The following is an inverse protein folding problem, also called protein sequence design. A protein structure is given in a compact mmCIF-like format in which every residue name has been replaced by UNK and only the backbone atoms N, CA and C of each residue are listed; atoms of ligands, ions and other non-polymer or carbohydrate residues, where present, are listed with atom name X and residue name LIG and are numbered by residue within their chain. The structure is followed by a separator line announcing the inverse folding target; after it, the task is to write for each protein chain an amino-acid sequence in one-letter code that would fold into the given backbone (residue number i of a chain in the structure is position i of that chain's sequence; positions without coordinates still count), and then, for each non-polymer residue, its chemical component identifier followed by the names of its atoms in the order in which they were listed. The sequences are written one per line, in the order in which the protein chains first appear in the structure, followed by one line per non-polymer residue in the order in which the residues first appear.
data_IF_997494090592
#
_entry.id   IF_997494090592
#
_cell.length_a   1.000
_cell.length_b   1.000
_cell.length_c   1.000
_cell.angle_alpha   90.00
_cell.angle_beta   90.00
_cell.angle_gamma   90.00
#
_symmetry.space_group_name_H-M   'P 1'
#
loop_
_entity.id
_entity.type
_entity.pdbx_description
1 polymer ?
#
# COMPACT_ATOMS: atom_id res chain seq x y z
N UNK A 1 -71.63 20.99 19.08
CA UNK A 1 -70.51 21.04 19.82
C UNK A 1 -69.89 19.80 19.10
N UNK A 2 -68.58 20.50 18.23
CA UNK A 2 -67.69 19.16 17.23
C UNK A 2 -66.41 19.35 18.21
N UNK A 3 -66.12 18.32 18.78
CA UNK A 3 -64.27 17.93 19.24
C UNK A 3 -62.92 17.85 18.04
N UNK A 4 -62.64 18.76 17.60
CA UNK A 4 -61.37 18.95 16.86
C UNK A 4 -60.55 17.59 17.32
N UNK A 5 -60.39 16.65 17.02
CA UNK A 5 -58.70 15.76 17.18
C UNK A 5 -57.81 16.36 16.35
N UNK A 6 -56.67 16.55 17.27
CA UNK A 6 -55.12 16.84 17.11
C UNK A 6 -55.04 15.61 16.45
N UNK A 7 -54.55 15.65 15.23
CA UNK A 7 -53.31 14.64 14.71
C UNK A 7 -51.57 15.34 14.96
N UNK A 8 -51.28 14.99 16.45
CA UNK A 8 -49.75 15.06 16.04
C UNK A 8 -49.08 13.99 15.09
N UNK A 9 -48.43 14.68 13.84
CA UNK A 9 -47.66 14.24 12.97
C UNK A 9 -46.29 13.97 13.84
N UNK A 10 -45.80 12.79 13.98
CA UNK A 10 -44.75 12.63 14.24
C UNK A 10 -43.59 12.38 13.30
N UNK A 11 -42.58 13.31 12.94
CA UNK A 11 -41.54 13.37 11.90
C UNK A 11 -40.80 12.29 12.10
N UNK A 12 -40.06 11.49 10.92
CA UNK A 12 -39.07 10.25 11.37
C UNK A 12 -37.75 11.04 11.11
N UNK A 13 -37.23 11.20 12.34
CA UNK A 13 -35.73 11.87 13.19
C UNK A 13 -34.52 10.57 12.87
N UNK A 14 -34.66 9.78 12.41
CA UNK A 14 -33.65 7.95 12.79
C UNK A 14 -33.21 7.52 11.73
N UNK A 15 -33.66 8.21 10.08
CA UNK A 15 -32.40 7.42 8.88
C UNK A 15 -31.67 8.17 8.88
N UNK A 16 -31.12 9.55 9.13
CA UNK A 16 -29.61 10.24 9.09
C UNK A 16 -28.19 9.31 9.53
N UNK A 17 -28.78 8.87 10.55
CA UNK A 17 -27.22 8.50 11.43
C UNK A 17 -26.99 7.52 10.78
N UNK A 18 -28.00 6.66 9.88
CA UNK A 18 -26.53 5.18 9.37
C UNK A 18 -26.33 5.81 8.02
N UNK A 19 -26.53 6.55 6.98
CA UNK A 19 -26.16 6.93 5.85
C UNK A 19 -24.48 7.52 6.34
N UNK A 20 -24.99 8.50 7.18
CA UNK A 20 -23.67 9.00 8.01
C UNK A 20 -22.60 8.11 7.75
N UNK A 21 -22.96 7.06 9.05
CA UNK A 21 -21.78 6.09 9.09
C UNK A 21 -21.09 5.49 8.28
N UNK A 22 -21.77 4.96 6.85
CA UNK A 22 -21.23 4.28 5.63
C UNK A 22 -20.78 5.48 4.87
N UNK A 23 -20.99 6.81 5.17
CA UNK A 23 -19.91 7.89 3.90
C UNK A 23 -18.64 7.72 5.10
N UNK A 24 -18.65 7.56 6.17
CA UNK A 24 -17.29 8.14 6.70
C UNK A 24 -16.50 7.22 6.87
N UNK A 25 -16.72 5.94 7.15
CA UNK A 25 -16.11 4.89 6.90
C UNK A 25 -15.52 4.89 5.42
N UNK A 26 -16.68 4.81 4.69
CA UNK A 26 -15.76 5.06 3.00
C UNK A 26 -14.67 5.73 2.94
N UNK A 27 -15.07 7.07 3.18
CA UNK A 27 -14.21 7.96 3.36
C UNK A 27 -12.67 8.15 3.73
N UNK A 28 -12.73 7.46 5.15
CA UNK A 28 -11.35 6.89 6.05
C UNK A 28 -10.34 5.97 5.31
N UNK A 29 -11.33 4.96 5.09
CA UNK A 29 -11.08 4.16 4.28
C UNK A 29 -10.04 4.32 2.87
N UNK A 30 -10.49 5.56 2.17
CA UNK A 30 -10.17 6.09 0.79
C UNK A 30 -8.90 7.42 1.35
N UNK A 31 -9.08 7.90 2.45
CA UNK A 31 -7.87 8.56 3.11
C UNK A 31 -7.30 8.04 3.69
N UNK A 32 -7.13 7.04 4.39
CA UNK A 32 -5.87 6.18 5.13
C UNK A 32 -5.44 5.60 3.97
N UNK A 33 -5.13 5.34 2.62
CA UNK A 33 -4.37 4.70 1.74
C UNK A 33 -4.07 5.56 0.53
N UNK A 34 -3.35 6.32 0.92
CA UNK A 34 -2.24 7.71 -0.51
C UNK A 34 -1.71 6.45 -1.30
N UNK A 35 -1.29 5.33 -1.20
CA UNK A 35 -0.80 4.42 -1.72
C UNK A 35 -1.20 3.76 -3.08
N UNK A 36 -1.76 2.71 -3.34
CA UNK A 36 -2.42 1.94 -3.76
C UNK A 36 -4.38 2.00 -4.06
N UNK A 37 -4.39 3.26 -4.29
CA UNK A 37 -5.85 3.63 -4.07
C UNK A 37 -7.31 2.82 -5.05
N UNK A 38 -6.58 2.79 -6.44
CA UNK A 38 -7.87 1.79 -6.89
C UNK A 38 -8.41 0.24 -6.30
N UNK A 39 -7.56 -0.36 -5.57
CA UNK A 39 -7.77 -1.63 -5.34
C UNK A 39 -8.30 -1.60 -3.92
N UNK A 40 -8.13 -0.88 -2.43
CA UNK A 40 -8.84 -0.33 -1.61
C UNK A 40 -10.39 0.30 -2.06
N UNK A 41 -10.40 1.40 -2.84
CA UNK A 41 -11.83 1.89 -3.21
C UNK A 41 -12.65 1.05 -4.11
N UNK A 42 -12.37 0.00 -4.89
CA UNK A 42 -13.19 -0.71 -5.17
C UNK A 42 -13.71 -1.48 -3.88
N UNK A 43 -13.24 -1.84 -3.93
CA UNK A 43 -13.53 -2.74 -2.34
C UNK A 43 -14.77 -2.11 -1.16
N UNK A 44 -14.46 -0.84 -0.69
CA UNK A 44 -14.62 0.29 0.26
C UNK A 44 -16.30 0.61 -0.51
N UNK A 45 -16.22 0.87 -1.83
CA UNK A 45 -16.88 1.49 -2.36
C UNK A 45 -18.17 -0.09 -2.79
N UNK A 46 -18.19 -0.73 -2.81
CA UNK A 46 -18.91 -2.18 -3.33
C UNK A 46 -19.40 -2.14 -1.89
N UNK A 47 -18.69 -2.20 -0.62
CA UNK A 47 -19.34 -2.54 0.32
C UNK A 47 -20.51 -1.54 1.04
N UNK A 48 -19.69 -0.22 0.65
CA UNK A 48 -20.52 0.78 1.05
C UNK A 48 -21.93 0.75 0.49
N UNK A 49 -22.02 0.56 -1.02
CA UNK A 49 -23.36 0.30 -1.84
C UNK A 49 -24.10 -0.49 -1.03
N UNK A 50 -23.34 -1.69 -0.88
CA UNK A 50 -24.68 -2.53 -0.29
C UNK A 50 -25.22 -2.76 0.94
N UNK A 51 -24.39 -2.17 1.87
CA UNK A 51 -24.28 -1.56 3.20
C UNK A 51 -25.71 -0.64 3.26
N UNK A 52 -25.86 0.30 2.03
CA UNK A 52 -26.29 1.33 1.86
C UNK A 52 -27.91 1.06 1.62
N UNK A 53 -27.28 -0.49 0.36
CA UNK A 53 -28.41 -0.91 -0.08
C UNK A 53 -29.44 -1.44 0.96
N UNK A 54 -29.07 -2.18 1.74
CA UNK A 54 -29.77 -2.95 2.97
C UNK A 54 -30.25 -1.95 4.09
N UNK A 55 -29.99 -0.86 4.38
CA UNK A 55 -30.24 -0.32 5.10
C UNK A 55 -31.62 0.72 4.34
N UNK A 56 -31.17 1.15 3.46
CA UNK A 56 -32.48 1.55 2.79
C UNK A 56 -34.15 0.43 2.36
N UNK A 57 -33.62 -0.52 2.21
CA UNK A 57 -34.16 -1.90 2.35
C UNK A 57 -34.84 -2.42 3.64
N UNK A 58 -34.05 -2.13 4.52
CA UNK A 58 -34.81 -2.60 6.25
C UNK A 58 -35.26 -0.96 6.55
N UNK A 59 -35.17 0.40 5.74
CA UNK A 59 -36.45 1.60 6.03
C UNK A 59 -37.41 1.37 5.74
N UNK A 60 -38.13 0.34 4.38
CA UNK A 60 -38.98 0.41 3.42
C UNK A 60 -40.00 -0.77 3.98
N UNK A 61 -39.19 -1.67 4.80
CA UNK A 61 -39.27 -3.34 5.23
C UNK A 61 -39.17 -3.34 6.95
N UNK A 62 -40.58 -3.03 7.53
CA UNK A 62 -40.16 -2.70 9.48
C UNK A 62 -40.71 -4.64 9.78
N UNK A 63 -38.91 -4.84 9.46
CA UNK A 63 -38.91 -6.42 10.09
C UNK A 63 -38.99 -6.71 11.72
N UNK A 64 -39.26 -8.02 11.84
CA UNK A 64 -39.70 -8.55 13.12
C UNK A 64 -38.07 -8.58 13.71
N UNK A 65 -38.21 -8.42 15.44
CA UNK A 65 -36.85 -7.73 15.85
C UNK A 65 -35.94 -9.27 15.38
N UNK A 66 -36.35 -10.66 15.58
CA UNK A 66 -35.39 -11.82 15.42
C UNK A 66 -34.52 -11.51 13.50
N UNK A 67 -35.72 -10.94 12.81
CA UNK A 67 -34.79 -11.04 11.34
C UNK A 67 -33.62 -9.91 11.55
N UNK A 68 -34.22 -8.93 12.50
CA UNK A 68 -33.24 -7.53 12.00
C UNK A 68 -32.11 -8.34 12.66
N UNK A 69 -31.80 -8.93 13.99
CA UNK A 69 -30.84 -9.07 14.72
C UNK A 69 -30.14 -10.70 13.45
N UNK A 70 -30.46 -11.20 12.96
CA UNK A 70 -30.06 -12.54 11.91
C UNK A 70 -29.25 -10.78 11.01
N UNK A 71 -29.75 -10.31 10.65
CA UNK A 71 -29.39 -9.11 9.77
C UNK A 71 -28.16 -8.56 10.24
N UNK A 72 -28.33 -8.06 11.30
CA UNK A 72 -27.07 -7.41 11.85
C UNK A 72 -25.92 -8.39 11.89
N UNK A 73 -25.89 -9.70 12.42
CA UNK A 73 -25.23 -10.82 12.40
C UNK A 73 -24.27 -11.34 10.70
N UNK A 74 -25.42 -11.79 10.24
CA UNK A 74 -24.91 -11.33 8.49
C UNK A 74 -24.06 -9.94 8.05
N UNK A 75 -24.50 -9.09 8.29
CA UNK A 75 -23.64 -7.67 8.10
C UNK A 75 -22.38 -7.72 8.29
N UNK A 76 -22.13 -8.27 9.68
CA UNK A 76 -20.96 -8.41 10.71
C UNK A 76 -20.10 -9.35 9.80
N UNK A 77 -20.46 -10.68 9.48
CA UNK A 77 -20.09 -11.58 9.29
C UNK A 77 -19.46 -11.17 7.98
N UNK A 78 -20.08 -9.89 6.91
CA UNK A 78 -19.64 -9.94 5.56
C UNK A 78 -18.75 -9.05 6.03
N UNK A 79 -18.35 -8.02 6.83
CA UNK A 79 -17.60 -7.17 7.03
C UNK A 79 -15.98 -7.45 7.41
N UNK A 80 -15.99 -8.80 8.14
CA UNK A 80 -15.01 -9.19 8.76
C UNK A 80 -14.28 -10.12 7.88
N UNK A 81 -15.38 -10.81 6.48
CA UNK A 81 -14.94 -11.68 5.15
C UNK A 81 -14.16 -10.59 4.52
N UNK A 82 -14.96 -9.11 4.32
CA UNK A 82 -13.85 -8.23 3.47
C UNK A 82 -13.03 -7.69 3.90
N UNK A 83 -12.86 -7.43 5.16
CA UNK A 83 -11.64 -7.18 6.16
C UNK A 83 -10.65 -8.08 5.54
N UNK A 84 -10.46 -9.03 6.10
CA UNK A 84 -10.09 -10.54 5.30
C UNK A 84 -9.63 -10.62 4.28
N UNK A 85 -10.34 -10.45 3.09
CA UNK A 85 -10.20 -9.83 1.64
C UNK A 85 -8.83 -9.14 1.92
N UNK A 86 -9.28 -7.98 2.28
CA UNK A 86 -8.38 -6.77 1.86
C UNK A 86 -7.06 -7.19 2.35
N UNK A 87 -7.17 -7.80 3.72
CA UNK A 87 -5.39 -7.55 3.78
C UNK A 87 -4.77 -9.01 3.00
N UNK A 88 -5.40 -10.03 2.92
CA UNK A 88 -4.83 -10.94 1.82
C UNK A 88 -4.50 -10.78 0.17
N UNK A 89 -5.22 -9.81 -0.47
CA UNK A 89 -5.56 -9.52 -1.57
C UNK A 89 -3.70 -8.28 -1.49
N UNK A 90 -3.81 -7.48 -0.18
CA UNK A 90 -2.71 -6.45 -0.14
C UNK A 90 -1.51 -7.86 0.16
N UNK A 91 -1.40 -8.58 0.93
CA UNK A 91 0.16 -9.67 1.23
C UNK A 91 0.06 -10.33 -0.32
N UNK A 92 -0.89 -10.29 -1.24
CA UNK A 92 -0.32 -11.19 -2.18
C UNK A 92 -0.07 -9.82 -2.84
N UNK A 93 -0.22 -8.62 -3.39
CA UNK A 93 0.76 -7.92 -4.17
C UNK A 93 1.58 -7.57 -3.85
N UNK A 94 2.12 -7.20 -2.72
CA UNK A 94 3.04 -6.90 -1.66
C UNK A 94 4.53 -8.25 -2.33
N UNK A 95 3.73 -9.03 -2.16
CA UNK A 95 4.44 -10.37 -2.37
C UNK A 95 4.58 -10.58 -3.74
N UNK A 96 3.83 -9.97 -5.07
CA UNK A 96 4.07 -10.30 -6.37
C UNK A 96 4.86 -8.72 -6.65
N UNK A 97 5.04 -7.82 -6.11
CA UNK A 97 6.23 -6.77 -6.11
C UNK A 97 7.22 -7.01 -5.96
N UNK A 98 7.54 -8.07 -4.75
CA UNK A 98 8.95 -8.65 -4.07
C UNK A 98 9.42 -9.36 -5.25
N UNK A 99 8.49 -10.64 -6.07
CA UNK A 99 8.68 -11.20 -6.96
C UNK A 99 9.05 -10.57 -8.09
N UNK A 100 8.37 -9.18 -8.57
CA UNK A 100 9.17 -8.69 -9.41
C UNK A 100 10.18 -7.99 -9.64
N UNK A 101 10.55 -7.37 -8.53
CA UNK A 101 12.18 -6.90 -8.44
C UNK A 101 13.22 -8.20 -7.87
N UNK A 102 12.68 -9.10 -7.48
CA UNK A 102 14.10 -10.25 -7.23
C UNK A 102 13.74 -11.64 -8.18
N UNK A 103 12.88 -11.80 -9.16
CA UNK A 103 13.06 -13.02 -9.88
C UNK A 103 12.38 -13.99 -8.98
N UNK A 104 12.33 -14.05 -7.74
CA UNK A 104 11.77 -15.47 -6.85
C UNK A 104 10.95 -14.77 -5.73
N UNK A 105 10.09 -15.98 -5.20
CA UNK A 105 8.96 -16.02 -4.41
C UNK A 105 10.27 -15.37 -2.99
N UNK A 106 9.46 -14.39 -2.14
CA UNK A 106 9.68 -13.53 -0.69
C UNK A 106 9.94 -14.98 0.15
N UNK A 107 10.86 -15.17 0.81
CA UNK A 107 11.25 -15.83 1.75
C UNK A 107 10.27 -16.15 3.10
N UNK A 108 10.69 -17.07 3.72
CA UNK A 108 9.64 -17.12 4.80
C UNK A 108 9.77 -16.42 5.82
N UNK A 109 11.26 -15.99 5.97
CA UNK A 109 12.01 -14.91 6.98
C UNK A 109 11.74 -13.81 6.57
N UNK A 110 11.67 -13.02 5.35
CA UNK A 110 11.04 -11.82 5.06
C UNK A 110 9.73 -11.49 6.45
N UNK A 111 10.03 -10.19 6.65
CA UNK A 111 9.49 -9.03 8.12
C UNK A 111 9.20 -8.09 7.73
N UNK A 112 7.88 -7.67 7.91
CA UNK A 112 7.70 -6.11 7.89
C UNK A 112 8.11 -5.47 6.25
N UNK A 113 6.96 -6.46 5.58
CA UNK A 113 7.40 -5.82 4.07
C UNK A 113 6.09 -4.99 3.63
N UNK A 114 7.05 -3.46 3.14
CA UNK A 114 6.38 -2.53 2.65
C UNK A 114 6.51 -2.08 1.59
N UNK A 115 5.23 -2.39 0.69
CA UNK A 115 5.55 -2.03 -0.46
C UNK A 115 4.78 -0.28 -0.96
N UNK A 116 5.50 0.38 -1.48
CA UNK A 116 4.51 1.28 -2.48
C UNK A 116 4.90 1.81 -4.21
N UNK A 117 3.83 1.83 -4.81
CA UNK A 117 4.34 1.84 -6.49
C UNK A 117 3.63 3.18 -6.95
N UNK A 118 4.20 3.87 -7.47
CA UNK A 118 4.19 5.13 -8.22
C UNK A 118 4.22 5.17 -9.60
N UNK A 119 3.61 6.54 -9.82
CA UNK A 119 3.75 6.18 -11.70
C UNK A 119 5.21 7.32 -11.96
N UNK A 120 5.79 6.80 -12.77
CA UNK A 120 7.22 7.56 -12.89
C UNK A 120 7.58 8.45 -14.04
N UNK A 121 6.34 8.80 -14.86
CA UNK A 121 6.24 9.82 -16.06
C UNK A 121 5.97 9.56 -17.38
N UNK A 122 6.40 7.93 -17.92
CA UNK A 122 6.29 7.33 -18.88
C UNK A 122 4.95 6.58 -19.35
N UNK A 123 4.30 6.18 -20.33
CA UNK A 123 3.34 5.05 -20.17
C UNK A 123 3.78 3.70 -19.69
N UNK A 124 3.28 3.15 -19.00
CA UNK A 124 3.65 2.28 -18.00
C UNK A 124 5.39 2.04 -17.62
N UNK A 125 5.74 3.18 -17.09
CA UNK A 125 6.60 3.45 -16.33
C UNK A 125 6.16 3.63 -14.82
N UNK A 126 6.63 2.13 -13.78
CA UNK A 126 6.42 2.22 -12.56
C UNK A 126 7.36 2.70 -11.89
N UNK A 127 7.54 3.14 -10.37
CA UNK A 127 8.58 3.10 -9.73
C UNK A 127 7.79 2.40 -8.40
N UNK A 128 8.47 1.23 -8.02
CA UNK A 128 8.20 0.58 -6.78
C UNK A 128 9.23 0.47 -5.69
N UNK A 129 9.28 1.39 -4.74
CA UNK A 129 9.91 1.63 -3.21
C UNK A 129 9.25 0.04 -2.50
N UNK A 130 10.13 -0.90 -1.68
CA UNK A 130 10.01 -1.41 -0.57
C UNK A 130 11.04 -1.03 0.15
N UNK A 131 10.11 -1.34 1.86
CA UNK A 131 11.23 -1.79 3.02
C UNK A 131 10.79 -3.37 3.18
N UNK A 132 11.61 -4.07 3.59
CA UNK A 132 11.84 -5.07 4.70
C UNK A 132 12.68 -5.25 5.68
N UNK A 133 12.48 -6.50 6.45
CA UNK A 133 13.86 -6.83 7.58
C UNK A 133 14.08 -8.24 6.88
N UNK A 134 15.36 -8.87 6.95
CA UNK A 134 15.19 -10.45 6.70
C UNK A 134 16.94 -10.35 7.04
N UNK A 135 17.55 -11.78 6.89
CA UNK A 135 18.39 -12.22 7.42
C UNK A 135 19.68 -11.68 6.37
N UNK A 136 21.10 -11.09 6.81
CA UNK A 136 21.85 -10.20 5.96
C UNK A 136 22.25 -11.42 4.71
N UNK A 137 22.10 -12.65 5.10
CA UNK A 137 22.51 -13.74 4.24
C UNK A 137 21.21 -13.88 3.02
N UNK A 138 20.23 -13.68 3.56
CA UNK A 138 19.54 -13.69 2.07
C UNK A 138 19.23 -12.43 0.99
N UNK A 139 19.41 -11.48 1.84
CA UNK A 139 19.82 -10.19 0.70
C UNK A 139 21.78 -10.30 -0.03
N UNK A 140 22.44 -10.83 0.09
CA UNK A 140 23.53 -10.99 -0.21
C UNK A 140 23.13 -12.55 -1.15
N UNK A 141 22.42 -13.28 -1.13
CA UNK A 141 21.81 -14.39 -2.13
C UNK A 141 21.21 -13.46 -2.99
N UNK A 142 20.10 -12.62 -2.92
CA UNK A 142 19.38 -12.06 -3.72
C UNK A 142 19.97 -11.40 -4.99
N UNK A 143 21.28 -10.60 -4.12
CA UNK A 143 22.15 -9.88 -4.87
C UNK A 143 23.59 -10.64 -5.45
N UNK A 144 24.16 -11.66 -4.87
CA UNK A 144 24.94 -12.36 -6.08
C UNK A 144 24.70 -13.01 -6.98
N UNK A 145 23.44 -12.94 -7.48
CA UNK A 145 23.00 -13.70 -8.64
C UNK A 145 22.83 -12.30 -9.92
N UNK A 146 23.40 -11.59 -9.14
CA UNK A 146 23.17 -9.85 -10.47
C UNK A 146 24.32 -9.26 -10.32
N UNK A 147 25.18 -8.66 -11.96
CA UNK A 147 25.90 -7.94 -11.73
C UNK A 147 26.20 -6.78 -11.03
N UNK A 148 27.09 -6.38 -10.17
CA UNK A 148 27.25 -4.94 -9.85
C UNK A 148 27.93 -4.15 -10.59
N UNK A 149 27.01 -2.79 -10.83
CA UNK A 149 28.05 -1.79 -10.92
C UNK A 149 28.40 -0.83 -9.41
N UNK A 150 29.80 -0.30 -9.97
CA UNK A 150 30.15 0.81 -9.39
C UNK A 150 29.24 1.92 -8.95
N UNK A 151 28.92 1.92 -7.55
CA UNK A 151 27.88 3.38 -7.39
C UNK A 151 29.25 4.48 -7.00
N UNK A 152 28.81 5.43 -7.24
CA UNK A 152 29.90 6.65 -7.32
C UNK A 152 29.59 7.51 -6.30
N UNK A 153 28.34 7.54 -5.95
CA UNK A 153 27.42 7.80 -5.32
C UNK A 153 27.74 7.30 -3.25
N UNK A 154 28.13 6.22 -3.21
CA UNK A 154 28.37 5.06 -2.54
C UNK A 154 29.18 5.21 -1.86
N UNK A 155 30.26 5.43 -2.89
CA UNK A 155 31.67 5.56 -2.53
C UNK A 155 32.03 7.22 -2.03
N UNK A 156 31.50 7.66 -2.66
CA UNK A 156 31.93 9.17 -2.14
C UNK A 156 31.32 9.24 -0.29
N UNK A 157 30.12 8.13 0.24
CA UNK A 157 29.92 8.17 1.13
C UNK A 157 30.66 7.64 1.99
N UNK A 158 31.12 6.33 1.85
CA UNK A 158 32.42 5.45 2.69
C UNK A 158 33.69 6.58 2.66
N UNK A 159 34.24 7.36 1.47
CA UNK A 159 35.14 8.57 1.59
C UNK A 159 34.64 9.71 2.79
N UNK A 160 33.37 9.40 3.12
CA UNK A 160 33.09 10.31 4.37
C UNK A 160 32.81 12.08 3.50
N UNK A 161 32.74 12.03 2.15
CA UNK A 161 32.38 13.23 1.40
C UNK A 161 30.62 13.89 1.02
N UNK A 162 29.86 12.42 1.52
CA UNK A 162 28.78 12.38 1.48
C UNK A 162 28.16 11.95 2.71
N UNK A 163 27.05 12.95 3.39
CA UNK A 163 25.81 12.18 4.40
C UNK A 163 25.43 11.46 3.88
N UNK A 164 24.72 10.17 5.19
CA UNK A 164 23.57 9.52 4.67
C UNK A 164 22.28 10.11 4.25
N UNK A 165 21.79 11.23 4.58
CA UNK A 165 21.03 11.82 4.00
C UNK A 165 20.91 12.06 2.13
N UNK A 166 22.37 12.40 2.07
CA UNK A 166 22.78 12.79 0.79
C UNK A 166 22.62 11.71 0.01
N UNK A 167 23.30 10.56 0.11
CA UNK A 167 23.40 9.16 -0.16
C UNK A 167 22.15 8.78 -0.19
N UNK A 168 20.56 8.82 0.46
CA UNK A 168 19.66 8.59 0.24
C UNK A 168 18.77 9.36 -0.48
N UNK A 169 18.75 10.50 -0.35
CA UNK A 169 18.19 11.45 -1.86
C UNK A 169 19.24 11.24 -3.24
N UNK A 170 20.34 10.81 -3.14
CA UNK A 170 20.91 10.88 -4.73
C UNK A 170 20.30 9.15 -4.73
N UNK A 171 20.27 8.19 -3.98
CA UNK A 171 19.58 7.20 -4.30
C UNK A 171 18.07 6.71 -4.59
N UNK A 172 17.28 7.44 -4.20
CA UNK A 172 15.96 7.49 -4.02
C UNK A 172 15.51 9.24 -4.56
N UNK A 173 16.14 9.51 -4.76
CA UNK A 173 15.47 11.01 -5.37
C UNK A 173 13.90 11.45 -5.99
N UNK A 174 13.51 10.00 -6.15
CA UNK A 174 12.05 10.11 -6.65
C UNK A 174 11.28 10.07 -5.27
N UNK A 175 11.51 9.56 -4.30
CA UNK A 175 10.81 9.26 -3.28
C UNK A 175 10.63 10.54 -2.36
N UNK A 176 11.83 11.35 -2.48
CA UNK A 176 11.89 12.48 -1.87
C UNK A 176 11.28 13.75 -2.43
N UNK A 177 11.15 13.59 -3.30
CA UNK A 177 10.20 14.69 -3.97
C UNK A 177 8.40 14.41 -4.23
N UNK A 178 8.36 12.94 -3.97
CA UNK A 178 7.00 12.48 -3.82
C UNK A 178 6.31 12.39 -2.47
N UNK A 179 6.98 12.93 -1.51
CA UNK A 179 6.84 13.12 -0.19
C UNK A 179 5.97 12.04 1.00
N UNK A 180 7.16 10.65 0.45
CA UNK A 180 6.38 9.31 0.55
C UNK A 180 6.75 9.65 2.11
N UNK A 181 6.37 9.65 3.48
CA UNK A 181 6.40 9.99 4.93
C UNK A 181 7.78 9.28 5.06
N UNK A 182 7.05 7.70 5.65
CA UNK A 182 7.89 6.93 5.97
C UNK A 182 9.28 6.61 5.12
N UNK A 183 9.21 7.02 4.16
CA UNK A 183 10.57 7.26 3.17
C UNK A 183 11.28 7.83 3.61
N UNK A 184 10.94 9.58 4.05
CA UNK A 184 11.88 10.53 4.34
C UNK A 184 12.50 10.04 6.23
N UNK A 185 11.39 9.28 6.51
CA UNK A 185 12.02 8.71 7.89
C UNK A 185 13.07 7.57 8.23
N UNK A 186 13.37 7.81 7.34
CA UNK A 186 14.51 6.26 7.10
C UNK A 186 15.88 6.31 7.91
N UNK A 187 15.61 5.48 9.16
CA UNK A 187 16.97 6.42 10.22
C UNK A 187 18.42 5.87 9.88
N UNK A 188 19.33 6.44 9.93
CA UNK A 188 20.23 6.15 9.67
C UNK A 188 21.05 5.01 9.66
N UNK A 189 21.73 4.05 8.75
CA UNK A 189 22.00 3.16 8.55
C UNK A 189 23.47 2.94 9.14
N UNK A 190 24.02 1.48 10.37
CA UNK A 190 25.08 2.09 10.75
C UNK A 190 26.43 1.54 9.97
N UNK A 191 25.58 0.70 8.81
CA UNK A 191 27.14 0.00 7.85
C UNK A 191 26.07 -0.01 7.00
N UNK A 192 25.81 0.59 6.03
CA UNK A 192 24.73 0.73 4.49
C UNK A 192 25.46 0.04 3.73
N UNK A 193 25.14 -0.87 2.93
CA UNK A 193 25.45 -1.39 1.47
C UNK A 193 24.61 -1.10 0.38
N UNK A 194 24.90 -0.88 -0.25
CA UNK A 194 24.84 -0.14 -2.10
C UNK A 194 24.89 -1.25 -2.78
N UNK A 195 23.80 -1.76 -3.51
CA UNK A 195 23.64 -2.75 -5.01
C UNK A 195 23.30 -2.02 -5.48
N UNK A 196 23.60 -2.14 -7.22
CA UNK A 196 22.46 -1.60 -7.87
C UNK A 196 22.25 -3.26 -8.89
N UNK A 197 20.85 -4.16 -8.93
CA UNK A 197 20.84 -4.69 -9.79
C UNK A 197 20.10 -4.29 -11.04
N UNK A 198 20.68 -4.76 -12.41
CA UNK A 198 20.03 -4.95 -13.65
C UNK A 198 20.06 -2.94 -14.19
N UNK A 199 21.09 -3.22 -15.02
CA UNK A 199 20.81 -1.77 -15.87
C UNK A 199 21.02 -2.39 -17.72
N UNK A 200 19.78 -3.13 -17.90
CA UNK A 200 19.16 -3.38 -19.42
C UNK A 200 19.09 -1.98 -20.11
N UNK A 201 20.55 -1.36 -19.86
CA UNK A 201 20.65 -0.06 -21.47
C UNK A 201 19.93 -1.12 -22.63
N UNK A 202 18.55 -0.92 -22.89
CA UNK A 202 18.52 -1.16 -24.28
C UNK A 202 18.62 0.29 -24.83
N UNK A 203 19.72 0.75 -24.96
CA UNK A 203 19.62 2.09 -25.65
C UNK A 203 19.14 2.32 -27.44
N UNK A 204 19.02 3.91 -27.46
CA UNK A 204 17.78 4.95 -27.65
C UNK A 204 17.36 4.71 -28.62
N UNK A 205 17.24 3.46 -28.99
CA UNK A 205 16.22 3.18 -30.86
C UNK A 205 15.54 2.02 -30.57
N UNK A 206 15.48 1.04 -29.69
CA UNK A 206 14.89 0.12 -29.48
C UNK A 206 13.78 -0.07 -28.04
N UNK A 207 12.91 -0.17 -28.31
CA UNK A 207 12.16 -0.04 -26.81
C UNK A 207 11.34 -1.06 -25.96
N UNK A 208 12.41 -1.39 -25.41
CA UNK A 208 12.88 -2.64 -24.39
C UNK A 208 12.40 -2.09 -23.26
N UNK A 209 12.09 -2.45 -22.02
CA UNK A 209 11.54 -2.12 -20.67
C UNK A 209 13.13 -2.13 -19.75
N UNK A 210 13.07 -0.74 -19.53
CA UNK A 210 14.21 -0.25 -18.46
C UNK A 210 14.04 -0.83 -17.14
N UNK A 211 14.48 -1.63 -17.16
CA UNK A 211 14.68 -2.24 -15.23
C UNK A 211 15.87 -2.03 -14.93
N UNK A 212 16.04 -1.24 -13.78
CA UNK A 212 16.75 -1.26 -12.64
C UNK A 212 15.84 -1.17 -11.52
N UNK A 213 16.75 -2.07 -10.42
CA UNK A 213 16.43 -2.36 -8.72
C UNK A 213 17.94 -1.72 -7.89
N UNK A 214 17.93 -0.88 -7.18
CA UNK A 214 18.66 -0.75 -6.31
C UNK A 214 18.59 -0.78 -5.17
N UNK A 215 19.08 -1.65 -4.17
CA UNK A 215 19.11 -2.21 -2.89
C UNK A 215 19.88 -1.61 -2.00
N UNK A 216 19.48 -0.91 -1.15
CA UNK A 216 20.38 -0.73 0.09
C UNK A 216 20.36 -1.66 1.25
N UNK A 217 21.50 -1.67 2.38
CA UNK A 217 20.77 -2.86 3.44
C UNK A 217 21.83 -2.61 4.32
N UNK A 218 21.25 -3.00 5.63
CA UNK A 218 22.61 -3.16 6.96
C UNK A 218 22.64 -4.23 7.52
N UNK A 219 23.65 -4.89 7.38
CA UNK A 219 23.81 -6.50 7.76
C UNK A 219 23.69 -6.24 9.64
N UNK A 220 23.90 -5.23 10.36
CA UNK A 220 23.32 -5.04 11.75
C UNK A 220 22.03 -5.37 12.60
N UNK A 221 21.21 -4.52 11.32
CA UNK A 221 19.80 -4.23 11.46
C UNK A 221 19.24 -5.28 10.57
N UNK A 222 19.63 -5.92 9.37
CA UNK A 222 18.83 -6.73 8.42
C UNK A 222 17.58 -5.86 8.07
N UNK A 223 17.54 -4.36 8.32
CA UNK A 223 16.55 -3.48 7.43
C UNK A 223 17.77 -3.06 5.74
N UNK A 224 16.32 -3.53 5.27
CA UNK A 224 16.31 -3.64 3.61
C UNK A 224 15.45 -2.71 2.84
N UNK A 225 16.28 -1.92 1.65
CA UNK A 225 15.59 -0.65 1.36
C UNK A 225 15.85 -1.16 0.08
N UNK A 226 14.53 -0.94 -1.32
CA UNK A 226 14.76 -1.06 -2.54
C UNK A 226 13.87 0.05 -3.47
N UNK A 227 14.51 0.08 -4.66
CA UNK A 227 13.89 1.15 -5.70
C UNK A 227 13.73 -0.08 -6.53
N UNK A 228 12.93 -0.62 -7.15
CA UNK A 228 12.44 -0.54 -8.44
C UNK A 228 12.23 0.30 -9.42
N UNK A 229 12.71 0.40 -10.94
CA UNK A 229 11.98 1.08 -11.77
C UNK A 229 11.73 0.08 -12.67
N UNK A 230 10.61 -0.07 -13.65
CA UNK A 230 9.93 -0.59 -14.62
C UNK A 230 9.43 0.76 -15.81
N UNK A 231 10.35 0.69 -16.63
CA UNK A 231 9.59 1.34 -17.85
C UNK A 231 9.22 0.24 -19.41
#
# INVERSE_FOLDING_TARGET
MPGTQSQARVAPRRVSSFAMFGGILSGAAVAMYSGDWACSAIGAGVIGAVMTGLAAWMTRNPLRPRSRRMLMRVGAVALIIAAVQTILVRDALRRGAFRDAFGVDPPAALQDLYVERFYAGGPGDMMTLMRFKVDPQIVRQLVATSRSEENSSYNAYLAGTMSWKQLWDSTFAVASTRKVEWWLDAPPLAQPKLHTVGTSSVAPTGGGPIRSTRIVWDDSTGETFVLMTSG
#
